data_IF_924109819400
#
_entry.id   IF_924109819400
#
_cell.length_a   1.000
_cell.length_b   1.000
_cell.length_c   1.000
_cell.angle_alpha   90.00
_cell.angle_beta   90.00
_cell.angle_gamma   90.00
#
_symmetry.space_group_name_H-M   'P 1'
#
loop_
_entity.id
_entity.type
_entity.pdbx_description
1 polymer ?
#
# COMPACT_ATOMS: atom_id res chain seq x y z
N UNK A 1 1.71 -0.08 -17.51
CA UNK A 1 0.83 1.56 -17.54
C UNK A 1 0.54 2.07 -16.46
N UNK A 2 0.56 3.20 -15.78
CA UNK A 2 0.21 3.07 -15.04
C UNK A 2 -0.56 4.55 -14.86
N UNK A 3 -1.91 5.04 -14.13
CA UNK A 3 -3.15 5.85 -14.30
C UNK A 3 -2.58 7.12 -13.16
N UNK A 4 -2.31 6.96 -12.87
CA UNK A 4 -1.07 7.90 -11.51
C UNK A 4 -0.56 8.53 -12.46
N UNK A 5 0.74 8.01 -12.78
CA UNK A 5 1.60 8.91 -13.63
C UNK A 5 0.86 9.55 -15.09
N UNK A 6 -0.71 9.14 -15.14
CA UNK A 6 -1.22 9.44 -16.61
C UNK A 6 -1.43 10.57 -16.33
N UNK A 7 -2.04 10.26 -15.56
CA UNK A 7 -2.68 11.60 -14.33
C UNK A 7 -2.09 13.28 -14.22
N UNK A 8 -0.61 12.72 -13.69
CA UNK A 8 0.46 13.75 -13.33
C UNK A 8 0.61 14.39 -14.67
N UNK A 9 1.29 13.23 -15.49
CA UNK A 9 1.81 14.03 -16.90
C UNK A 9 0.98 15.00 -17.25
N UNK A 10 -0.32 15.04 -17.49
CA UNK A 10 -1.74 15.74 -18.03
C UNK A 10 -1.84 16.96 -17.21
N UNK A 11 -1.73 16.75 -15.76
CA UNK A 11 -2.10 17.66 -14.61
C UNK A 11 -0.97 18.52 -14.47
N UNK A 12 -1.04 19.87 -14.80
CA UNK A 12 0.24 21.03 -14.69
C UNK A 12 0.08 21.51 -13.58
N UNK A 13 -0.96 21.27 -12.54
CA UNK A 13 -0.76 22.29 -11.33
C UNK A 13 -2.01 21.21 -11.00
N UNK A 14 -1.47 20.01 -9.77
CA UNK A 14 -2.05 19.27 -9.32
C UNK A 14 -2.51 20.39 -8.12
N UNK A 15 -1.87 21.12 -7.43
CA UNK A 15 -2.30 21.70 -6.05
C UNK A 15 -3.82 22.17 -6.42
N UNK A 16 -3.85 22.91 -7.71
CA UNK A 16 -5.11 23.49 -7.62
C UNK A 16 -6.07 22.52 -8.70
N UNK A 17 -5.74 21.11 -8.71
CA UNK A 17 -6.45 20.44 -9.36
C UNK A 17 -7.37 19.07 -8.47
N UNK A 18 -7.80 19.56 -7.36
CA UNK A 18 -8.70 18.70 -6.71
C UNK A 18 -9.46 17.50 -7.67
N UNK A 19 -9.76 17.64 -8.82
CA UNK A 19 -10.29 16.28 -9.44
C UNK A 19 -9.43 15.47 -10.20
N UNK A 20 -8.00 15.68 -10.26
CA UNK A 20 -7.00 15.36 -10.38
C UNK A 20 -6.63 14.51 -9.13
N UNK A 21 -6.76 15.14 -8.11
CA UNK A 21 -5.71 14.23 -6.73
C UNK A 21 -7.07 13.60 -6.34
N UNK A 22 -8.00 13.68 -6.90
CA UNK A 22 -9.14 12.17 -6.27
C UNK A 22 -9.44 10.99 -7.16
N UNK A 23 -9.10 11.72 -8.12
CA UNK A 23 -8.60 10.35 -8.98
C UNK A 23 -7.73 9.11 -8.76
N UNK A 24 -6.40 10.40 -8.52
CA UNK A 24 -5.32 9.72 -8.19
C UNK A 24 -5.57 8.77 -6.87
N UNK A 25 -5.84 9.38 -5.93
CA UNK A 25 -6.94 8.81 -4.90
C UNK A 25 -7.45 7.75 -4.83
N UNK A 26 -8.01 7.56 -6.28
CA UNK A 26 -9.38 6.36 -6.18
C UNK A 26 -8.57 5.14 -6.95
N UNK A 27 -7.44 5.77 -8.36
CA UNK A 27 -6.35 4.34 -8.34
C UNK A 27 -5.74 4.00 -7.16
N UNK A 28 -4.79 4.69 -6.38
CA UNK A 28 -4.50 3.89 -5.07
C UNK A 28 -5.13 3.39 -3.99
N UNK A 29 -6.28 3.74 -4.23
CA UNK A 29 -7.20 2.84 -3.52
C UNK A 29 -7.86 1.72 -3.67
N UNK A 30 -7.92 1.62 -4.93
CA UNK A 30 -8.21 0.50 -6.13
C UNK A 30 -7.15 -0.18 -5.96
N UNK A 31 -6.06 -0.04 -5.88
CA UNK A 31 -4.59 -1.05 -5.96
C UNK A 31 -4.47 -1.62 -5.05
N UNK A 32 -5.07 -0.76 -3.79
CA UNK A 32 -4.19 -1.26 -2.75
C UNK A 32 -6.09 -2.40 -2.10
N UNK A 33 -7.18 -2.26 -2.51
CA UNK A 33 -8.05 -2.72 -2.64
C UNK A 33 -8.09 -4.56 -2.96
N UNK A 34 -7.63 -4.28 -4.25
CA UNK A 34 -7.20 -5.50 -5.21
C UNK A 34 -6.06 -6.34 -4.56
N UNK A 35 -5.11 -5.12 -3.55
CA UNK A 35 -4.08 -6.10 -3.18
C UNK A 35 -4.68 -6.71 -1.99
N UNK A 36 -5.30 -6.22 -1.31
CA UNK A 36 -5.88 -7.05 0.08
C UNK A 36 -7.05 -8.12 -0.22
N UNK A 37 -7.63 -8.35 -1.16
CA UNK A 37 -8.02 -9.84 -1.99
C UNK A 37 -7.67 -10.86 -1.88
N UNK A 38 -6.14 -10.44 -2.32
CA UNK A 38 -5.17 -10.96 -2.21
C UNK A 38 -4.62 -11.92 -1.01
N UNK A 39 -4.09 -10.33 -0.40
CA UNK A 39 -3.57 -11.11 1.27
C UNK A 39 -5.01 -11.16 2.28
N UNK A 40 -6.39 -11.47 1.99
CA UNK A 40 -7.37 -11.59 2.94
C UNK A 40 -7.13 -13.12 3.42
N UNK A 41 -6.50 -14.10 2.78
CA UNK A 41 -6.42 -15.21 3.36
C UNK A 41 -4.95 -15.27 4.48
N UNK A 42 -4.39 -14.29 4.91
CA UNK A 42 -3.61 -13.96 5.57
C UNK A 42 -3.67 -13.31 6.67
N UNK A 43 -4.97 -12.85 6.75
CA UNK A 43 -5.63 -12.08 7.77
C UNK A 43 -5.84 -12.84 8.96
N UNK A 44 -6.07 -14.25 8.97
CA UNK A 44 -6.08 -15.62 10.17
C UNK A 44 -4.80 -15.74 10.44
N UNK A 45 -5.06 -15.77 11.95
CA UNK A 45 -3.45 -15.41 12.37
C UNK A 45 -3.08 -16.97 13.15
N UNK A 46 -4.11 -18.24 12.89
CA UNK A 46 -4.09 -19.74 13.12
C UNK A 46 -3.60 -20.48 11.78
N UNK A 47 -4.45 -19.88 10.89
CA UNK A 47 -4.17 -20.68 9.45
C UNK A 47 -2.78 -20.65 9.18
N UNK A 48 -2.06 -21.41 9.09
CA UNK A 48 -1.11 -21.98 8.48
C UNK A 48 -1.13 -22.44 6.55
N UNK A 49 -0.53 -21.13 5.72
CA UNK A 49 -0.72 -21.27 4.39
C UNK A 49 0.68 -21.74 4.22
N UNK A 50 0.67 -22.88 3.06
CA UNK A 50 1.82 -23.05 2.26
C UNK A 50 2.72 -22.09 1.54
N UNK A 51 3.99 -22.49 1.50
CA UNK A 51 4.94 -21.49 0.64
C UNK A 51 4.16 -21.00 -0.30
N UNK A 52 3.77 -22.45 -1.40
CA UNK A 52 3.39 -22.30 -2.58
C UNK A 52 2.32 -21.49 -2.70
N UNK A 53 1.42 -21.09 -2.23
CA UNK A 53 0.37 -20.07 -2.03
C UNK A 53 1.11 -19.22 -1.58
N UNK A 54 1.78 -18.37 -0.65
CA UNK A 54 2.19 -17.54 -0.31
C UNK A 54 3.21 -16.75 -1.10
N UNK A 55 3.73 -17.27 -2.22
CA UNK A 55 4.53 -17.10 -3.42
C UNK A 55 3.83 -16.83 -4.57
N UNK A 56 2.20 -17.54 -4.89
CA UNK A 56 1.39 -17.04 -5.61
C UNK A 56 0.92 -15.64 -4.99
N UNK A 57 0.46 -15.24 -3.86
CA UNK A 57 0.14 -14.55 -3.22
C UNK A 57 0.68 -12.95 -3.78
N UNK A 58 2.12 -13.22 -3.57
CA UNK A 58 3.35 -12.54 -3.58
C UNK A 58 3.51 -12.02 -5.36
N UNK A 59 3.43 -12.40 -5.58
CA UNK A 59 3.55 -12.97 -7.56
C UNK A 59 2.63 -11.72 -7.86
N UNK A 60 1.14 -12.25 -7.51
CA UNK A 60 -0.13 -11.02 -7.91
C UNK A 60 -0.15 -10.36 -7.21
N UNK A 61 0.94 -9.20 -6.39
CA UNK A 61 0.40 -7.93 -5.68
C UNK A 61 0.72 -6.70 -6.95
N UNK A 62 0.06 -5.75 -7.11
CA UNK A 62 0.57 -4.49 -7.67
C UNK A 62 0.99 -4.12 -7.03
N UNK A 63 1.77 -3.07 -7.92
CA UNK A 63 2.88 -2.04 -7.38
C UNK A 63 2.64 -1.00 -7.64
N UNK A 64 2.10 -0.67 -9.11
CA UNK A 64 2.35 -0.10 -10.41
C UNK A 64 1.77 1.69 -10.42
N UNK A 65 0.36 1.57 -9.21
CA UNK A 65 0.52 3.07 -8.71
C UNK A 65 1.09 3.37 -7.68
N UNK A 66 1.27 2.36 -6.36
CA UNK A 66 1.89 3.30 -5.46
C UNK A 66 3.57 3.30 -5.94
N UNK A 67 4.34 2.96 -6.84
CA UNK A 67 5.29 3.17 -7.50
C UNK A 67 5.25 4.67 -8.60
N UNK A 68 3.80 5.10 -9.02
CA UNK A 68 3.69 6.08 -9.65
C UNK A 68 4.00 7.41 -8.63
N UNK A 69 3.02 6.96 -7.50
CA UNK A 69 3.11 8.22 -6.79
C UNK A 69 4.53 8.81 -6.17
N UNK A 70 4.67 7.67 -5.98
CA UNK A 70 6.11 8.25 -5.37
C UNK A 70 7.33 8.56 -6.38
N UNK A 71 7.13 8.07 -7.39
CA UNK A 71 8.53 8.60 -8.58
C UNK A 71 7.86 9.55 -9.19
N UNK A 72 6.82 10.02 -9.27
CA UNK A 72 6.31 11.31 -9.99
C UNK A 72 6.41 12.89 -8.79
N UNK A 73 6.48 12.44 -7.87
CA UNK A 73 6.52 13.62 -7.10
C UNK A 73 5.33 14.73 -6.62
N UNK A 74 4.89 13.76 -6.62
CA UNK A 74 2.82 13.93 -6.27
C UNK A 74 3.08 14.81 -4.55
N UNK A 75 2.99 15.75 -4.50
CA UNK A 75 2.51 16.14 -3.15
C UNK A 75 1.65 15.54 -2.60
N UNK A 76 1.94 14.26 -1.81
CA UNK A 76 0.82 12.98 -1.17
C UNK A 76 0.06 13.93 0.28
N UNK A 77 0.72 15.16 0.20
CA UNK A 77 -0.03 15.35 2.08
C UNK A 77 -1.50 16.44 1.25
N UNK A 78 -1.50 16.78 -0.43
CA UNK A 78 -3.06 16.94 -0.91
C UNK A 78 -3.89 16.10 -1.09
N UNK A 79 -3.49 14.44 -1.39
CA UNK A 79 -4.30 13.69 -1.17
C UNK A 79 -4.49 13.10 0.05
N UNK A 80 -3.87 13.26 1.22
CA UNK A 80 -4.54 13.39 2.69
C UNK A 80 -3.60 13.85 3.34
N UNK A 81 -3.64 15.08 3.98
CA UNK A 81 -2.93 15.35 5.62
C UNK A 81 -2.63 14.34 6.40
N UNK A 82 -3.52 13.54 6.63
CA UNK A 82 -3.65 13.11 8.20
C UNK A 82 -2.05 11.38 7.98
N UNK A 83 -1.63 11.90 9.43
CA UNK A 83 -0.84 11.05 9.88
C UNK A 83 -1.40 9.71 10.39
N UNK A 84 -0.73 8.54 10.37
CA UNK A 84 -1.03 7.26 11.26
C UNK A 84 -0.83 7.80 12.64
N UNK A 85 -3.06 7.17 12.96
CA UNK A 85 -2.83 7.80 14.44
C UNK A 85 -3.03 6.04 14.86
N UNK A 86 -3.06 5.79 16.26
CA UNK A 86 -3.29 4.66 16.81
C UNK A 86 -4.18 4.22 16.90
N UNK A 87 -6.20 4.62 16.53
CA UNK A 87 -7.05 4.15 15.93
C UNK A 87 -6.80 3.26 14.81
N UNK A 88 -6.07 3.97 13.88
CA UNK A 88 -5.63 3.25 12.55
C UNK A 88 -4.85 2.45 12.50
N UNK A 89 -3.92 1.88 14.04
CA UNK A 89 -3.56 1.04 13.81
C UNK A 89 -3.97 -0.01 14.89
N UNK A 90 -5.22 -0.02 15.64
CA UNK A 90 -6.05 -1.03 15.76
C UNK A 90 -6.34 -2.74 15.05
N UNK A 91 -6.50 -3.51 15.86
CA UNK A 91 -6.28 -4.85 15.42
C UNK A 91 -5.14 -5.21 14.13
N UNK A 92 -4.14 -4.48 13.71
CA UNK A 92 -2.87 -4.69 12.76
C UNK A 92 -1.85 -5.00 14.03
N UNK A 93 -1.24 -6.03 12.88
CA UNK A 93 0.18 -6.51 13.85
C UNK A 93 0.84 -5.79 14.22
N UNK A 94 2.12 -5.70 14.95
CA UNK A 94 2.77 -4.90 15.24
C UNK A 94 3.81 -4.40 14.40
N UNK A 95 3.09 -3.21 13.51
CA UNK A 95 3.62 -2.43 12.82
C UNK A 95 4.40 -1.02 13.46
N UNK A 96 5.50 -0.53 13.02
CA UNK A 96 5.90 0.34 13.38
C UNK A 96 6.12 1.78 12.14
N UNK A 97 4.53 2.15 12.63
CA UNK A 97 3.97 3.38 11.67
C UNK A 97 3.39 4.18 12.23
N UNK A 98 2.73 4.89 13.38
CA UNK A 98 2.88 5.62 14.28
C UNK A 98 3.21 6.78 13.75
N UNK A 99 2.69 7.97 13.15
CA UNK A 99 3.13 9.29 12.97
C UNK A 99 3.82 9.10 11.40
N UNK A 100 3.47 8.13 11.07
CA UNK A 100 3.74 7.85 9.44
C UNK A 100 2.93 9.38 8.28
N UNK A 101 3.16 9.45 7.55
CA UNK A 101 2.28 10.33 6.63
C UNK A 101 1.78 9.14 5.54
N UNK A 102 1.74 9.55 4.22
CA UNK A 102 1.11 9.05 3.41
C UNK A 102 2.42 8.12 2.26
N UNK A 103 2.87 8.94 2.49
CA UNK A 103 4.64 8.62 1.56
C UNK A 103 4.94 7.44 2.33
N UNK A 104 5.59 7.97 3.73
CA UNK A 104 6.44 6.58 4.09
C UNK A 104 5.44 5.49 4.13
N UNK A 105 3.94 5.61 4.09
CA UNK A 105 3.28 4.04 4.40
C UNK A 105 3.66 3.68 2.96
N UNK A 106 3.00 4.43 1.85
CA UNK A 106 3.35 3.39 0.46
C UNK A 106 4.70 3.19 0.06
N UNK A 107 5.77 3.76 0.89
CA UNK A 107 7.56 3.59 0.35
C UNK A 107 7.01 2.54 1.15
N UNK A 108 6.95 2.56 2.05
CA UNK A 108 7.00 0.96 2.86
C UNK A 108 6.23 -0.40 2.00
N UNK A 109 5.62 -0.23 2.00
CA UNK A 109 4.42 -1.02 0.72
C UNK A 109 5.68 -1.52 -0.21
N UNK A 110 5.71 -0.65 -0.77
CA UNK A 110 6.63 -0.73 -2.03
C UNK A 110 7.39 -1.11 -1.71
N UNK A 111 8.53 -0.52 -1.03
CA UNK A 111 10.02 -1.57 -0.66
C UNK A 111 9.81 -2.85 -0.08
N UNK A 112 8.98 -3.28 0.67
CA UNK A 112 8.56 -4.68 1.18
C UNK A 112 7.87 -5.62 -0.01
N UNK A 113 6.93 -5.50 -1.13
CA UNK A 113 6.74 -6.05 -2.00
C UNK A 113 7.77 -6.18 -3.28
N UNK A 114 8.18 -4.68 -3.10
CA UNK A 114 9.68 -5.02 -4.74
C UNK A 114 10.50 -6.45 -4.51
N UNK A 115 10.61 -6.21 -2.75
CA UNK A 115 12.25 -7.07 -2.78
C UNK A 115 11.53 -8.36 -2.12
N UNK A 116 10.15 -8.84 -2.04
CA UNK A 116 9.97 -10.05 -1.97
C UNK A 116 9.44 -11.04 -3.36
N UNK A 117 9.05 -9.74 -4.03
CA UNK A 117 9.09 -9.95 -5.14
C UNK A 117 10.29 -10.44 -6.19
N UNK A 118 11.48 -10.46 -5.56
CA UNK A 118 12.72 -10.31 -6.44
C UNK A 118 13.33 -11.59 -5.26
N UNK A 119 13.20 -11.69 -3.85
CA UNK A 119 13.97 -12.50 -2.61
C UNK A 119 12.89 -13.53 -2.21
N UNK A 120 11.83 -13.89 -2.51
CA UNK A 120 11.03 -15.16 -2.06
C UNK A 120 11.35 -16.31 -1.65
N UNK A 121 12.33 -16.75 -2.50
CA UNK A 121 12.99 -17.91 -2.12
C UNK A 121 14.16 -18.04 -1.82
N UNK A 122 14.34 -17.35 -0.52
CA UNK A 122 15.80 -16.76 0.22
C UNK A 122 15.26 -17.72 1.49
N UNK A 123 16.08 -18.63 1.82
CA UNK A 123 16.12 -19.68 2.80
C UNK A 123 15.75 -19.09 4.22
N UNK A 124 16.63 -17.95 4.50
CA UNK A 124 16.76 -16.66 5.81
C UNK A 124 15.41 -15.89 6.03
N UNK A 125 14.82 -16.33 4.78
CA UNK A 125 13.40 -15.08 5.10
C UNK A 125 12.11 -16.26 5.66
N UNK A 126 11.43 -15.75 6.56
CA UNK A 126 10.18 -15.88 7.10
C UNK A 126 8.95 -15.70 5.91
N UNK A 127 8.56 -16.17 5.20
CA UNK A 127 7.85 -15.38 4.29
C UNK A 127 6.47 -15.02 4.63
N UNK A 128 6.01 -16.02 5.49
CA UNK A 128 4.56 -16.09 5.96
C UNK A 128 4.37 -14.57 6.95
N UNK A 129 5.44 -14.63 8.08
CA UNK A 129 5.75 -13.13 8.41
C UNK A 129 5.78 -11.70 7.46
N UNK A 130 6.43 -12.08 6.64
CA UNK A 130 6.61 -10.86 5.59
C UNK A 130 5.72 -10.53 4.63
N UNK A 131 4.64 -11.37 4.08
CA UNK A 131 3.22 -11.04 3.55
C UNK A 131 2.25 -10.83 4.50
N UNK A 132 2.40 -11.80 5.89
CA UNK A 132 1.16 -10.65 7.04
C UNK A 132 2.04 -9.41 7.25
N UNK A 133 2.94 -8.43 7.45
CA UNK A 133 3.80 -7.50 7.57
C UNK A 133 2.65 -6.63 6.40
N UNK A 134 3.13 -6.88 4.91
CA UNK A 134 2.77 -6.38 3.68
C UNK A 134 1.16 -6.10 3.88
N UNK A 135 -0.02 -7.12 4.50
CA UNK A 135 -1.22 -7.36 4.91
C UNK A 135 -1.74 -6.02 5.69
N UNK A 136 -0.77 -6.06 6.93
CA UNK A 136 -1.14 -5.21 7.99
C UNK A 136 -0.49 -3.62 7.77
N UNK A 137 0.11 -3.60 6.45
CA UNK A 137 0.21 -1.74 6.02
C UNK A 137 -0.57 -2.11 4.96
N UNK A 138 -1.05 -2.45 4.26
CA UNK A 138 -2.15 -2.47 3.04
C UNK A 138 -3.48 -2.05 4.19
N UNK A 139 -3.79 -2.61 4.79
CA UNK A 139 -4.73 -2.81 5.52
C UNK A 139 -4.50 -0.84 5.97
N UNK A 140 -3.78 -1.03 6.27
CA UNK A 140 -3.17 0.72 6.72
C UNK A 140 -3.42 1.97 5.74
N UNK A 141 -3.06 1.24 4.71
CA UNK A 141 -3.19 2.67 3.37
C UNK A 141 -4.42 2.49 3.14
N UNK A 142 -5.22 1.15 3.29
CA UNK A 142 -6.67 1.83 2.86
C UNK A 142 -7.42 2.61 4.16
N UNK A 143 -6.98 2.61 5.25
CA UNK A 143 -7.54 3.03 5.95
C UNK A 143 -6.97 4.92 5.67
N UNK A 144 -5.92 4.99 5.48
CA UNK A 144 -5.84 6.60 5.12
C UNK A 144 -6.05 6.77 4.15
N UNK A 145 -6.64 6.12 2.83
CA UNK A 145 -7.01 6.72 1.95
C UNK A 145 -8.67 6.43 1.74
N UNK A 146 -9.38 6.12 3.24
CA UNK A 146 -10.85 5.77 2.87
C UNK A 146 -11.28 7.14 4.45
N UNK A 147 -10.46 7.45 5.45
CA UNK A 147 -10.71 8.18 6.25
C UNK A 147 -11.27 9.56 5.61
N UNK A 148 -12.27 10.02 6.05
CA UNK A 148 -13.24 11.35 5.71
C UNK A 148 -12.48 12.27 6.48
N UNK A 149 -11.76 13.24 5.41
CA UNK A 149 -11.62 14.94 6.49
C UNK A 149 -12.63 15.05 7.10
N UNK A 150 -12.54 15.34 8.60
CA UNK A 150 -13.21 16.21 9.50
C UNK A 150 -13.29 17.44 8.51
#
# INVERSE_FOLDING_TARGET
MSIVKEIYDVTKDLAGNKIALNKIKKALLTESKLNNKFLEEISDKEKRINNDRLIKIVSNLEVNELKAAITCGIPLELITPSKVTKEMLADLDYIKALDNDLEMVLEKIYIKIAYLKKDYNSEHINLYIRVRNIFSYNQLLIRMLTKKQL
#
